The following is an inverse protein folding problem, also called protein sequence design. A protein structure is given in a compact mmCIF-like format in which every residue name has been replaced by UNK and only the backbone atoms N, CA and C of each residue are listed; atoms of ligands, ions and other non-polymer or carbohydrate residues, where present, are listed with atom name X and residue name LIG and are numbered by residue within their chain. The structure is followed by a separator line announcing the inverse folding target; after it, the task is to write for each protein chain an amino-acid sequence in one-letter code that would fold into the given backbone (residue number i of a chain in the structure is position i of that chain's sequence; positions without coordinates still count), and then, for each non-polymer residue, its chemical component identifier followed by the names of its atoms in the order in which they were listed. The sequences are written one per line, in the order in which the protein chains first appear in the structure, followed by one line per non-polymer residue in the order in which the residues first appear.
data_IF_128368198216
#
_entry.id   IF_128368198216
#
_cell.length_a   1.000
_cell.length_b   1.000
_cell.length_c   1.000
_cell.angle_alpha   90.00
_cell.angle_beta   90.00
_cell.angle_gamma   90.00
#
_symmetry.space_group_name_H-M   'P 1'
#
loop_
_entity.id
_entity.type
_entity.pdbx_description
1 polymer ?
#
# COMPACT_ATOMS: atom_id res chain seq x y z
N UNK A 1 -69.42 4.84 45.36
CA UNK A 1 -69.22 5.01 43.92
C UNK A 1 -68.72 6.07 43.63
N UNK A 2 -67.40 5.70 43.46
CA UNK A 2 -66.87 6.78 42.92
C UNK A 2 -65.10 6.49 42.51
N UNK A 3 -64.74 5.73 41.04
CA UNK A 3 -63.45 4.88 40.70
C UNK A 3 -62.54 5.95 40.40
N UNK A 4 -61.06 5.76 41.40
CA UNK A 4 -60.10 6.92 40.98
C UNK A 4 -59.32 5.68 39.64
N UNK A 5 -59.19 6.95 38.56
CA UNK A 5 -58.24 6.08 37.75
C UNK A 5 -57.37 5.79 37.94
N UNK A 6 -56.49 4.76 37.66
CA UNK A 6 -55.01 4.74 38.08
C UNK A 6 -54.59 5.02 36.65
N UNK A 7 -54.16 5.91 36.13
CA UNK A 7 -53.47 6.03 34.83
C UNK A 7 -51.64 5.61 34.96
N UNK A 8 -52.05 4.66 34.34
CA UNK A 8 -50.44 4.20 34.31
C UNK A 8 -49.57 4.62 33.01
N UNK A 9 -48.94 5.52 33.19
CA UNK A 9 -47.74 6.40 32.59
C UNK A 9 -46.70 5.31 31.88
N UNK A 10 -47.36 5.08 30.86
CA UNK A 10 -46.53 4.08 29.86
C UNK A 10 -45.33 5.20 29.11
N UNK A 11 -44.27 5.32 29.98
CA UNK A 11 -43.11 6.25 29.47
C UNK A 11 -42.62 4.73 27.99
N UNK A 12 -42.95 5.25 26.89
CA UNK A 12 -42.20 4.21 25.64
C UNK A 12 -40.68 4.90 25.63
N UNK A 13 -39.63 4.34 26.31
CA UNK A 13 -38.03 4.46 25.88
C UNK A 13 -38.01 4.67 24.94
N UNK A 14 -38.78 5.61 23.43
CA UNK A 14 -37.94 6.05 22.70
C UNK A 14 -36.59 6.23 22.58
N UNK A 15 -35.62 5.20 22.86
CA UNK A 15 -34.46 5.13 22.65
C UNK A 15 -33.91 5.72 21.32
N UNK A 16 -33.72 6.74 21.12
CA UNK A 16 -32.98 7.50 19.63
C UNK A 16 -31.63 6.13 19.36
N UNK A 17 -32.25 5.12 18.24
CA UNK A 17 -30.95 4.82 17.42
C UNK A 17 -29.96 5.66 17.07
N UNK A 18 -28.73 6.24 17.65
CA UNK A 18 -27.55 7.04 17.09
C UNK A 18 -26.70 6.08 16.06
N UNK A 19 -27.19 6.20 14.45
CA UNK A 19 -26.73 5.35 13.66
C UNK A 19 -25.42 7.05 13.76
N UNK A 20 -24.08 5.91 14.28
CA UNK A 20 -22.92 6.78 13.94
C UNK A 20 -22.43 7.31 12.71
N UNK A 21 -22.56 8.68 11.93
CA UNK A 21 -22.03 9.32 11.38
C UNK A 21 -20.75 8.53 10.13
N UNK A 22 -20.74 8.35 9.35
CA UNK A 22 -19.47 8.35 8.22
C UNK A 22 -18.74 9.10 8.49
N UNK A 23 -17.27 9.09 8.81
CA UNK A 23 -16.26 9.24 8.93
C UNK A 23 -16.20 10.14 7.52
N UNK A 24 -15.89 11.20 7.13
CA UNK A 24 -15.45 12.01 6.04
C UNK A 24 -13.70 12.38 5.85
N UNK A 25 -12.94 11.94 4.63
CA UNK A 25 -12.17 12.83 4.90
C UNK A 25 -11.29 12.93 3.51
N UNK A 26 -10.82 14.32 3.73
CA UNK A 26 -9.71 14.27 2.30
C UNK A 26 -8.84 13.81 2.30
N UNK A 27 -7.98 13.62 0.97
CA UNK A 27 -6.43 12.98 1.15
C UNK A 27 -6.19 12.44 -0.28
N UNK A 28 -5.22 11.35 -0.38
CA UNK A 28 -4.88 10.59 -1.09
C UNK A 28 -5.11 8.64 -1.21
N UNK A 29 -5.74 8.38 -1.44
CA UNK A 29 -6.08 6.89 -1.30
C UNK A 29 -4.69 6.30 -2.90
N UNK A 30 -4.17 5.50 -2.00
CA UNK A 30 -2.87 4.54 -2.64
C UNK A 30 -3.33 3.45 -2.48
N UNK A 31 -3.20 2.43 -4.16
CA UNK A 31 -3.27 1.03 -3.80
C UNK A 31 -2.18 0.39 -4.66
N UNK A 32 -2.05 -0.29 -3.87
CA UNK A 32 -0.62 -0.93 -3.68
C UNK A 32 -0.55 -2.53 -4.15
N UNK A 33 0.48 -3.37 -4.68
CA UNK A 33 0.63 -4.99 -4.75
C UNK A 33 1.96 -4.70 -3.72
N UNK A 34 1.79 -5.55 -2.69
CA UNK A 34 2.70 -6.12 -1.83
C UNK A 34 3.20 -7.50 -2.10
N UNK A 35 4.40 -7.72 -1.99
CA UNK A 35 5.47 -9.06 -2.49
C UNK A 35 4.39 -9.74 -1.50
N UNK A 36 4.06 -11.36 -1.69
CA UNK A 36 4.09 -12.32 -0.26
C UNK A 36 4.61 -13.50 -1.37
N UNK A 37 5.75 -14.09 -0.50
CA UNK A 37 6.48 -15.08 -0.93
C UNK A 37 5.95 -16.11 -0.58
N UNK A 38 5.79 -17.43 -0.64
CA UNK A 38 5.54 -18.99 -0.14
C UNK A 38 7.33 -18.78 0.63
N UNK A 39 7.02 -19.92 2.18
CA UNK A 39 7.79 -20.44 3.22
C UNK A 39 8.66 -20.65 2.11
N UNK A 40 9.02 -20.52 1.08
CA UNK A 40 10.61 -21.60 0.48
C UNK A 40 11.24 -20.31 -0.17
N UNK A 41 10.50 -18.96 -0.33
CA UNK A 41 10.67 -17.71 -1.19
C UNK A 41 11.22 -18.06 -2.50
N UNK A 42 10.44 -18.40 -3.08
CA UNK A 42 10.28 -19.05 -4.93
C UNK A 42 9.23 -18.62 -5.56
N UNK A 43 7.87 -18.83 -4.36
CA UNK A 43 6.98 -18.14 -5.25
C UNK A 43 6.30 -16.89 -4.34
N UNK A 44 6.27 -15.98 -5.38
CA UNK A 44 5.68 -14.66 -5.07
C UNK A 44 4.27 -14.49 -5.69
N UNK A 45 3.27 -14.21 -5.01
CA UNK A 45 1.64 -14.24 -5.00
C UNK A 45 1.68 -13.11 -5.14
N UNK A 46 1.69 -11.70 -5.20
CA UNK A 46 1.20 -10.45 -4.82
C UNK A 46 -0.36 -10.10 -4.28
N UNK A 47 -0.33 -9.32 -2.96
CA UNK A 47 -1.32 -9.12 -2.84
C UNK A 47 -1.49 -7.25 -2.96
N UNK A 48 -3.14 -6.90 -3.22
CA UNK A 48 -3.75 -6.12 -3.47
C UNK A 48 -3.89 -5.30 -1.83
N UNK A 49 -3.13 -3.90 -1.77
CA UNK A 49 -3.74 -3.25 -0.66
C UNK A 49 -4.16 -2.31 -0.95
N UNK A 50 -4.56 -1.38 0.23
CA UNK A 50 -4.93 0.11 0.33
C UNK A 50 -4.71 0.52 1.09
N UNK A 51 -4.25 1.77 1.05
CA UNK A 51 -3.76 2.66 2.48
C UNK A 51 -4.66 4.26 1.81
N UNK A 52 -5.00 5.16 2.69
CA UNK A 52 -5.39 6.45 2.99
C UNK A 52 -4.65 7.02 3.38
N UNK A 53 -3.81 8.75 2.64
CA UNK A 53 -3.48 9.54 3.68
C UNK A 53 -3.97 10.51 3.60
N UNK A 54 -4.57 10.98 5.02
CA UNK A 54 -5.34 11.88 5.10
C UNK A 54 -4.68 14.02 5.17
N UNK A 55 -5.61 14.44 4.75
CA UNK A 55 -4.69 15.84 4.42
C UNK A 55 -4.79 16.68 6.14
N UNK A 56 -3.80 17.14 6.27
CA UNK A 56 -3.33 17.87 7.50
C UNK A 56 -4.46 18.98 7.85
N UNK A 57 -5.81 19.26 7.18
CA UNK A 57 -7.23 20.23 7.44
C UNK A 57 -7.95 19.16 7.85
N UNK A 58 -7.80 17.40 7.76
CA UNK A 58 -9.19 16.51 7.67
C UNK A 58 -9.42 16.24 9.32
N UNK A 59 -10.49 15.48 9.60
CA UNK A 59 -10.68 15.26 11.10
C UNK A 59 -9.87 14.35 11.47
N UNK A 60 -8.64 13.40 10.26
CA UNK A 60 -7.80 12.24 10.56
C UNK A 60 -6.16 13.05 10.59
N UNK A 61 -6.36 14.31 10.13
CA UNK A 61 -4.90 15.06 10.18
C UNK A 61 -3.78 14.65 10.38
N UNK A 62 -3.02 14.02 8.92
CA UNK A 62 -1.48 13.23 8.93
C UNK A 62 -1.99 11.71 9.22
N UNK A 63 -2.73 11.17 9.31
CA UNK A 63 -2.98 9.67 9.25
C UNK A 63 -2.58 8.95 8.31
N UNK A 64 -1.97 8.09 8.04
CA UNK A 64 -2.11 6.71 7.53
C UNK A 64 -3.01 5.88 7.88
N UNK A 65 -3.80 5.31 6.78
CA UNK A 65 -4.83 4.76 7.93
C UNK A 65 -5.18 3.12 6.48
N UNK A 66 -4.97 2.16 6.75
CA UNK A 66 -4.52 0.75 6.34
C UNK A 66 -6.43 0.79 5.87
N UNK A 67 -6.48 0.55 4.51
CA UNK A 67 -8.08 0.41 3.66
C UNK A 67 -8.34 -0.96 3.42
N UNK A 68 -10.08 -1.51 3.95
CA UNK A 68 -10.33 -2.35 3.15
C UNK A 68 -11.10 -2.24 2.10
N UNK A 69 -11.02 -2.86 1.40
CA UNK A 69 -11.81 -2.71 0.37
C UNK A 69 -12.66 -4.04 -0.30
N UNK A 70 -13.83 -4.22 0.15
CA UNK A 70 -15.13 -4.85 -0.07
C UNK A 70 -14.94 -5.58 -1.72
N UNK A 71 -15.20 -6.84 -1.37
CA UNK A 71 -15.39 -7.96 -2.56
C UNK A 71 -13.79 -8.68 -2.57
N UNK A 72 -13.54 -9.45 -3.64
CA UNK A 72 -12.13 -10.05 -4.39
C UNK A 72 -11.95 -9.38 -5.15
N UNK A 73 -10.42 -9.81 -5.47
CA UNK A 73 -9.48 -9.02 -6.48
C UNK A 73 -9.78 -8.65 -7.37
N UNK A 74 -10.78 -9.04 -8.32
CA UNK A 74 -10.98 -8.64 -9.63
C UNK A 74 -11.96 -7.10 -9.00
N UNK A 75 -13.32 -7.29 -8.06
CA UNK A 75 -13.96 -5.72 -7.85
C UNK A 75 -13.03 -4.96 -7.74
N UNK A 76 -11.98 -5.15 -6.65
CA UNK A 76 -11.10 -4.60 -6.18
C UNK A 76 -10.08 -3.66 -6.99
N UNK A 77 -9.78 -4.58 -8.33
CA UNK A 77 -9.30 -4.22 -9.49
C UNK A 77 -10.04 -3.32 -10.15
N UNK A 78 -11.27 -3.58 -10.44
CA UNK A 78 -12.74 -2.98 -10.90
C UNK A 78 -12.86 -1.33 -10.47
N UNK A 79 -12.65 -1.46 -9.19
CA UNK A 79 -12.44 -0.13 -8.13
C UNK A 79 -11.36 0.70 -8.69
N UNK A 80 -10.53 0.54 -8.65
CA UNK A 80 -8.85 1.27 -9.61
C UNK A 80 -9.23 1.79 -10.57
N UNK A 81 -9.68 0.45 -11.35
CA UNK A 81 -9.61 0.92 -13.09
C UNK A 81 -10.80 2.29 -12.92
N UNK A 82 -12.00 2.54 -12.55
CA UNK A 82 -13.38 2.85 -12.44
C UNK A 82 -12.69 4.49 -11.23
N UNK A 83 -11.99 4.57 -10.60
CA UNK A 83 -11.20 5.65 -9.47
C UNK A 83 -10.23 6.24 -9.74
N UNK A 84 -9.44 5.67 -10.02
CA UNK A 84 -8.10 5.97 -10.59
C UNK A 84 -7.62 6.38 -11.76
N UNK A 85 -6.84 7.50 -12.34
CA UNK A 85 -5.96 7.65 -13.26
C UNK A 85 -4.57 7.63 -13.57
N UNK A 86 -3.77 7.77 -14.50
CA UNK A 86 -2.33 7.67 -14.80
C UNK A 86 -2.04 6.50 -14.33
N UNK A 87 -2.61 5.07 -14.12
CA UNK A 87 -2.45 3.97 -13.88
C UNK A 87 -1.09 3.31 -14.70
N UNK A 88 0.28 2.77 -14.60
CA UNK A 88 1.11 2.11 -15.46
C UNK A 88 0.72 0.99 -15.96
N UNK A 89 1.15 0.62 -16.82
CA UNK A 89 0.57 -0.67 -17.41
C UNK A 89 1.13 -1.38 -16.36
N UNK A 90 2.41 -1.68 -16.02
CA UNK A 90 2.82 -2.22 -15.29
C UNK A 90 2.18 -2.92 -13.67
N UNK A 91 0.89 -2.06 -13.42
CA UNK A 91 0.84 -1.90 -12.10
C UNK A 91 -0.43 -3.12 -12.13
N UNK A 92 -0.94 -3.21 -13.62
CA UNK A 92 -1.77 -4.64 -13.96
C UNK A 92 -1.13 -5.79 -14.53
N UNK A 93 -0.55 -5.52 -14.74
CA UNK A 93 0.38 -6.73 -15.85
C UNK A 93 1.45 -7.36 -15.07
N UNK A 94 1.97 -6.71 -14.10
CA UNK A 94 3.21 -7.08 -13.21
C UNK A 94 2.65 -7.13 -11.79
N UNK A 95 1.80 -6.71 -11.13
CA UNK A 95 1.46 -6.71 -10.35
C UNK A 95 2.43 -5.98 -9.42
N UNK A 96 3.57 -4.92 -9.51
CA UNK A 96 4.08 -4.00 -9.19
C UNK A 96 3.53 -2.96 -8.72
N UNK A 97 4.48 -2.15 -8.10
CA UNK A 97 4.24 -0.78 -7.32
C UNK A 97 3.04 -0.48 -6.89
N UNK A 98 2.67 0.82 -6.67
CA UNK A 98 1.25 1.69 -6.18
C UNK A 98 0.75 2.60 -7.65
N UNK A 99 -0.50 3.12 -7.61
CA UNK A 99 -1.14 4.09 -7.68
C UNK A 99 -1.88 5.00 -6.75
N UNK A 100 -1.35 6.47 -6.97
CA UNK A 100 -2.28 7.50 -5.95
C UNK A 100 -3.07 8.03 -6.65
N UNK A 101 -4.19 8.33 -6.12
CA UNK A 101 -5.88 8.95 -6.44
C UNK A 101 -6.07 10.21 -5.42
N UNK A 102 -5.87 11.15 -5.56
CA UNK A 102 -6.65 12.47 -4.75
C UNK A 102 -8.08 12.29 -4.93
N UNK A 103 -8.44 12.41 -3.23
CA UNK A 103 -10.17 12.23 -3.29
C UNK A 103 -10.61 12.83 -1.87
N UNK A 104 -11.90 12.75 -1.90
CA UNK A 104 -12.47 11.98 -0.68
C UNK A 104 -13.43 11.00 -0.39
N UNK A 105 -12.32 10.17 0.95
CA UNK A 105 -13.03 9.37 1.30
C UNK A 105 -14.30 9.03 2.70
N UNK A 106 -15.33 7.74 2.58
CA UNK A 106 -16.26 7.70 3.75
C UNK A 106 -16.13 6.60 4.27
N UNK A 107 -15.74 6.79 5.26
CA UNK A 107 -15.04 5.51 6.42
C UNK A 107 -16.61 4.88 7.41
N UNK A 108 -16.57 3.95 7.40
CA UNK A 108 -17.83 3.58 8.56
C UNK A 108 -17.38 4.08 10.21
N UNK A 109 -15.97 3.53 10.03
CA UNK A 109 -15.20 3.71 11.34
C UNK A 109 -14.02 2.94 10.99
N UNK A 110 -12.98 4.23 11.68
CA UNK A 110 -11.80 3.94 12.22
C UNK A 110 -11.24 3.65 13.28
N UNK A 111 -10.49 2.36 13.24
CA UNK A 111 -10.13 1.42 14.34
C UNK A 111 -8.31 1.99 14.38
N UNK A 112 -8.07 2.15 16.17
CA UNK A 112 -6.87 2.68 16.13
C UNK A 112 -6.25 1.45 16.63
N UNK A 113 -5.22 0.85 16.15
CA UNK A 113 -4.12 -0.32 16.72
C UNK A 113 -2.79 -0.08 16.80
N UNK A 114 -2.03 -1.06 17.72
CA UNK A 114 -0.99 -0.40 18.49
C UNK A 114 -0.15 -1.73 17.56
N UNK A 115 1.05 -1.68 16.60
CA UNK A 115 1.74 -2.52 15.95
C UNK A 115 3.36 -1.97 16.37
N UNK A 116 4.43 -2.89 16.65
CA UNK A 116 5.87 -2.75 17.01
C UNK A 116 6.00 -0.65 17.59
N UNK A 117 5.53 -0.98 18.29
CA UNK A 117 5.34 0.10 19.59
C UNK A 117 4.90 1.61 18.63
N UNK A 118 4.25 1.51 17.64
CA UNK A 118 3.56 2.57 16.97
C UNK A 118 2.08 2.95 16.81
N UNK A 119 1.25 3.67 16.87
CA UNK A 119 0.00 3.94 16.63
C UNK A 119 -0.20 3.42 15.31
N UNK A 120 -0.81 2.64 14.65
CA UNK A 120 -1.57 2.53 13.61
C UNK A 120 -3.42 2.74 13.61
N UNK A 121 -3.59 2.96 12.11
CA UNK A 121 -5.10 2.91 11.84
C UNK A 121 -5.57 1.89 10.87
N UNK A 122 -6.87 1.47 10.78
CA UNK A 122 -7.29 0.80 9.76
C UNK A 122 -8.70 1.04 9.62
N UNK A 123 -9.55 0.93 8.35
CA UNK A 123 -10.99 1.11 8.34
C UNK A 123 -11.75 0.22 6.87
N UNK A 124 -12.83 0.03 7.28
CA UNK A 124 -13.24 -0.02 6.28
C UNK A 124 -13.80 1.04 5.46
N UNK A 125 -13.25 1.29 3.49
CA UNK A 125 -14.07 2.15 3.32
C UNK A 125 -15.64 2.44 2.27
N UNK A 126 -16.41 2.96 2.93
CA UNK A 126 -17.87 3.18 2.48
C UNK A 126 -17.97 3.77 0.85
N UNK A 127 -17.06 5.03 0.72
CA UNK A 127 -17.24 5.19 -0.82
C UNK A 127 -16.11 6.25 -0.59
N UNK A 128 -15.68 6.37 -2.31
CA UNK A 128 -14.70 7.32 -2.56
C UNK A 128 -14.90 8.09 -3.93
N UNK A 129 -14.86 9.44 -3.83
CA UNK A 129 -14.79 10.22 -4.45
C UNK A 129 -14.02 10.79 -5.28
N UNK A 130 -13.08 10.41 -6.30
CA UNK A 130 -11.78 10.80 -6.71
C UNK A 130 -11.88 11.86 -7.51
N UNK A 131 -10.88 12.95 -6.84
CA UNK A 131 -10.44 14.31 -7.15
C UNK A 131 -9.64 14.24 -8.74
N UNK A 132 -10.62 14.81 -9.29
CA UNK A 132 -10.14 14.38 -10.93
C UNK A 132 -9.52 15.49 -11.75
N UNK A 133 -9.46 16.30 -11.01
CA UNK A 133 -9.12 17.92 -11.28
C UNK A 133 -7.62 18.49 -10.94
N UNK A 134 -7.06 17.49 -9.51
CA UNK A 134 -6.08 17.64 -8.73
C UNK A 134 -4.88 16.68 -9.26
N UNK A 135 -3.43 17.64 -9.80
CA UNK A 135 -2.48 17.09 -10.48
C UNK A 135 -1.28 16.64 -9.24
N UNK A 136 -1.63 16.64 -7.97
CA UNK A 136 -1.02 16.65 -6.67
C UNK A 136 -1.45 15.00 -6.12
N UNK A 137 -0.81 14.25 -6.34
CA UNK A 137 -0.95 12.68 -5.80
C UNK A 137 0.08 12.42 -5.13
N UNK A 138 0.75 13.22 -4.57
CA UNK A 138 2.14 13.17 -3.60
C UNK A 138 1.44 12.43 -2.37
N UNK A 139 2.32 11.26 -1.39
CA UNK A 139 1.75 10.91 -0.32
C UNK A 139 3.21 11.42 0.78
N UNK A 140 3.11 11.85 1.53
CA UNK A 140 4.17 11.62 2.83
C UNK A 140 3.74 9.90 3.60
N UNK A 141 5.32 9.44 2.93
CA UNK A 141 5.08 8.08 3.26
C UNK A 141 5.49 7.76 4.82
N UNK A 142 6.06 9.18 5.41
CA UNK A 142 6.48 8.76 6.75
C UNK A 142 5.54 8.82 7.50
N UNK A 143 3.66 9.15 7.47
CA UNK A 143 2.64 8.96 8.00
C UNK A 143 2.23 7.65 8.22
N UNK A 144 3.04 6.61 6.75
CA UNK A 144 2.61 5.39 7.33
C UNK A 144 3.88 5.18 8.50
N UNK A 145 3.46 3.96 9.36
CA UNK A 145 4.53 3.25 10.43
C UNK A 145 4.17 1.63 9.98
N UNK A 146 4.95 0.95 10.77
CA UNK A 146 5.42 -0.77 10.40
C UNK A 146 4.17 -1.11 10.84
N UNK A 147 2.82 -0.96 10.99
CA UNK A 147 1.78 -1.33 11.05
C UNK A 147 1.67 -2.65 9.98
N UNK A 148 0.38 -3.56 9.96
CA UNK A 148 -0.08 -4.19 8.67
C UNK A 148 0.84 -4.68 7.38
N UNK A 149 1.59 -3.61 6.66
CA UNK A 149 2.18 -3.51 5.44
C UNK A 149 3.30 -2.72 5.47
N UNK A 150 3.74 -2.14 6.63
CA UNK A 150 5.37 -1.19 6.59
C UNK A 150 4.81 0.08 5.74
N UNK A 151 6.20 0.91 6.01
CA UNK A 151 6.23 2.34 5.34
C UNK A 151 6.02 2.51 3.75
N UNK A 152 6.59 1.13 3.38
CA UNK A 152 6.56 0.80 1.69
C UNK A 152 6.47 -0.33 1.06
N UNK A 153 5.01 -0.73 1.50
CA UNK A 153 4.84 -2.12 1.60
C UNK A 153 4.86 -3.13 0.00
N UNK A 154 5.29 -1.85 -1.32
CA UNK A 154 5.43 -2.08 -2.59
C UNK A 154 6.68 -2.81 -3.09
N UNK A 155 7.55 -1.92 -2.34
CA UNK A 155 8.79 -2.62 -2.85
C UNK A 155 9.25 -4.26 -2.30
N UNK A 156 9.36 -4.76 -3.47
CA UNK A 156 9.85 -5.99 -3.52
C UNK A 156 11.19 -5.97 -3.47
N UNK A 157 11.91 -6.68 -2.31
CA UNK A 157 13.32 -6.65 -1.44
C UNK A 157 13.87 -7.97 -2.00
N UNK A 158 14.88 -7.89 -2.80
CA UNK A 158 16.13 -8.82 -2.73
C UNK A 158 17.35 -8.89 -2.10
N UNK A 159 18.48 -9.90 -2.19
CA UNK A 159 20.01 -9.99 -1.90
C UNK A 159 20.63 -11.46 -2.74
N UNK A 160 21.41 -10.46 -3.22
CA UNK A 160 22.38 -11.77 -3.73
C UNK A 160 22.43 -12.83 -3.15
N UNK A 161 22.23 -14.36 -4.23
CA UNK A 161 22.38 -15.57 -3.08
C UNK A 161 23.76 -15.99 -2.53
N UNK A 162 23.51 -16.29 -1.52
CA UNK A 162 24.67 -16.61 -0.46
C UNK A 162 25.91 -17.70 -1.54
N UNK A 163 26.33 -17.40 -2.22
CA UNK A 163 27.34 -18.53 -2.83
C UNK A 163 28.43 -17.33 -2.98
N UNK A 164 29.18 -16.73 -2.25
CA UNK A 164 30.69 -15.33 -2.12
C UNK A 164 30.80 -15.08 -4.01
N UNK A 165 29.53 -14.73 -3.97
CA UNK A 165 30.36 -14.34 -6.11
C UNK A 165 29.62 -12.71 -5.98
N UNK A 166 30.66 -11.77 -6.40
CA UNK A 166 29.80 -10.78 -6.76
C UNK A 166 29.18 -10.40 -7.50
N UNK A 167 27.97 -9.75 -7.34
CA UNK A 167 27.06 -9.97 -8.62
C UNK A 167 27.14 -8.71 -8.87
N UNK A 168 26.61 -8.36 -10.08
CA UNK A 168 26.70 -7.27 -10.88
C UNK A 168 25.25 -6.63 -11.51
N UNK A 169 25.06 -5.36 -11.57
CA UNK A 169 24.14 -4.41 -12.50
C UNK A 169 24.74 -4.99 -13.55
N UNK A 170 24.14 -4.64 -14.90
CA UNK A 170 24.31 -4.74 -16.07
C UNK A 170 23.25 -3.42 -16.67
N UNK A 171 24.17 -2.71 -17.67
CA UNK A 171 23.72 -1.49 -18.23
C UNK A 171 22.94 -1.96 -19.30
N UNK A 172 22.36 -3.03 -19.80
CA UNK A 172 20.79 -4.05 -20.79
C UNK A 172 20.42 -4.65 -20.30
N UNK A 173 19.46 -5.76 -20.34
CA UNK A 173 19.07 -6.95 -19.75
C UNK A 173 19.59 -8.29 -20.90
N UNK A 174 20.94 -8.35 -20.91
CA UNK A 174 21.89 -9.03 -21.74
C UNK A 174 23.00 -9.44 -20.92
N UNK A 175 23.36 -10.57 -20.88
CA UNK A 175 24.83 -11.40 -20.26
C UNK A 175 25.88 -10.51 -20.86
N UNK A 176 25.67 -10.34 -21.85
CA UNK A 176 26.77 -10.11 -22.31
C UNK A 176 27.16 -8.44 -22.79
N UNK A 177 25.57 -7.44 -21.82
CA UNK A 177 26.46 -6.66 -21.31
C UNK A 177 27.08 -6.09 -20.42
N UNK A 178 27.70 -4.62 -20.47
CA UNK A 178 28.70 -4.19 -19.56
C UNK A 178 28.15 -4.10 -18.51
N UNK A 179 29.08 -4.15 -17.30
CA UNK A 179 28.79 -4.28 -16.02
C UNK A 179 28.63 -2.51 -15.87
N UNK A 180 27.99 -2.33 -14.94
CA UNK A 180 27.68 -1.14 -13.90
C UNK A 180 28.23 -0.70 -12.55
N UNK A 181 27.57 -1.00 -11.76
CA UNK A 181 27.69 -1.56 -10.72
C UNK A 181 27.76 -2.89 -10.04
N UNK A 182 28.33 -2.69 -8.77
CA UNK A 182 28.25 -4.72 -8.32
C UNK A 182 27.28 -4.07 -6.75
N UNK A 183 26.98 -5.28 -6.46
CA UNK A 183 26.55 -4.90 -5.11
C UNK A 183 26.77 -6.69 -4.53
N UNK A 184 26.51 -6.86 -2.88
CA UNK A 184 26.88 -8.41 -2.34
C UNK A 184 25.46 -8.49 -1.14
N UNK A 185 25.84 -9.86 -0.63
CA UNK A 185 25.11 -10.50 0.23
C UNK A 185 24.56 -9.52 1.26
N UNK A 186 25.54 -8.33 1.50
CA UNK A 186 24.61 -8.09 2.55
C UNK A 186 23.70 -6.82 2.18
N UNK A 187 23.97 -6.04 0.57
CA UNK A 187 23.62 -5.46 0.13
C UNK A 187 22.25 -5.76 -0.23
N UNK A 188 20.74 -4.84 0.23
CA UNK A 188 19.35 -5.24 -0.05
C UNK A 188 19.22 -4.73 -1.73
N UNK A 189 18.44 -4.77 -2.62
CA UNK A 189 18.03 -4.64 -3.91
C UNK A 189 16.64 -4.65 -3.58
N UNK A 190 16.16 -3.15 -4.14
CA UNK A 190 14.66 -3.24 -4.40
C UNK A 190 14.33 -3.40 -6.00
N UNK A 191 13.23 -4.13 -6.28
CA UNK A 191 13.09 -4.07 -7.69
C UNK A 191 12.02 -3.17 -8.13
N UNK A 192 12.51 -2.01 -9.64
CA UNK A 192 11.91 -1.17 -10.05
C UNK A 192 10.85 -1.74 -10.95
N UNK A 193 11.46 -3.10 -12.00
CA UNK A 193 10.17 -3.28 -12.78
C UNK A 193 10.62 -4.54 -13.54
N UNK A 194 9.63 -5.81 -13.91
CA UNK A 194 10.13 -6.45 -14.37
C UNK A 194 10.41 -6.40 -15.86
N UNK A 195 11.38 -6.81 -16.14
CA UNK A 195 11.49 -6.47 -17.95
C UNK A 195 11.16 -7.95 -18.42
N UNK A 196 11.37 -8.73 -18.52
CA UNK A 196 11.06 -10.10 -18.89
C UNK A 196 11.09 -11.54 -17.64
N UNK A 197 11.07 -12.59 -17.84
CA UNK A 197 11.06 -13.91 -16.82
C UNK A 197 12.38 -13.98 -16.47
N UNK A 198 13.73 -13.55 -16.77
CA UNK A 198 14.69 -13.73 -16.24
C UNK A 198 15.30 -11.93 -15.79
N UNK A 199 14.79 -11.39 -16.14
CA UNK A 199 15.43 -9.90 -16.12
C UNK A 199 14.73 -8.85 -14.97
N UNK A 200 15.32 -8.57 -14.34
CA UNK A 200 14.54 -7.26 -13.64
C UNK A 200 15.75 -5.79 -14.27
N UNK A 201 14.92 -4.75 -14.06
CA UNK A 201 15.60 -3.76 -13.59
C UNK A 201 15.49 -3.00 -11.84
N UNK A 202 16.05 -2.98 -11.25
CA UNK A 202 16.22 -2.56 -9.82
C UNK A 202 17.72 -1.45 -9.36
N UNK A 203 17.11 -1.07 -8.20
CA UNK A 203 18.28 -0.62 -7.69
C UNK A 203 18.77 -0.55 -6.00
N UNK A 204 19.95 -0.37 -5.71
CA UNK A 204 20.29 -0.76 -4.15
C UNK A 204 19.74 0.36 -3.35
N UNK A 205 18.70 -0.62 -2.12
CA UNK A 205 18.24 0.01 -1.58
C UNK A 205 18.98 1.42 -0.28
N UNK A 206 18.55 2.39 -0.59
CA UNK A 206 19.06 3.40 0.41
C UNK A 206 17.65 4.45 1.27
N UNK A 207 17.39 3.91 2.32
CA UNK A 207 16.49 4.94 3.17
C UNK A 207 16.37 6.33 3.34
N UNK A 208 18.14 6.69 3.09
CA UNK A 208 18.38 8.06 3.13
C UNK A 208 17.46 8.64 1.48
N UNK A 209 17.29 8.04 0.57
CA UNK A 209 16.77 8.35 -0.33
C UNK A 209 15.35 8.37 -0.33
N UNK A 210 14.41 9.52 -1.05
CA UNK A 210 12.77 9.84 -0.90
C UNK A 210 12.15 8.30 -1.27
N UNK A 211 12.46 7.99 -2.27
CA UNK A 211 12.28 6.53 -2.85
C UNK A 211 12.42 5.32 -1.85
N UNK A 212 13.02 5.75 -1.45
CA UNK A 212 14.42 4.53 -1.02
C UNK A 212 15.14 3.91 -1.95
N UNK A 213 15.27 4.35 -2.88
CA UNK A 213 16.22 3.95 -4.28
C UNK A 213 17.80 4.75 -4.67
N UNK A 214 18.83 4.38 -4.25
CA UNK A 214 19.67 4.77 -4.43
C UNK A 214 20.11 4.88 -6.01
N UNK A 215 20.98 5.71 -6.71
CA UNK A 215 21.40 6.28 -7.84
C UNK A 215 22.20 4.59 -8.59
N UNK A 216 22.45 3.71 -7.96
CA UNK A 216 22.75 2.74 -8.31
C UNK A 216 22.04 1.73 -8.43
N UNK A 217 21.67 2.13 -10.25
CA UNK A 217 20.49 1.27 -10.59
C UNK A 217 21.37 0.44 -11.62
N UNK A 218 20.24 -0.40 -12.38
CA UNK A 218 20.73 -1.49 -13.52
C UNK A 218 20.20 -2.78 -13.56
N UNK A 219 20.02 -3.13 -14.55
CA UNK A 219 19.65 -4.69 -14.69
C UNK A 219 20.14 -5.47 -14.09
N UNK A 220 19.33 -6.83 -14.05
CA UNK A 220 20.14 -8.26 -12.70
C UNK A 220 19.34 -9.28 -13.20
N UNK A 221 19.70 -10.41 -13.36
CA UNK A 221 19.13 -11.61 -13.61
C UNK A 221 18.23 -12.16 -11.97
N UNK A 222 17.07 -12.62 -12.44
CA UNK A 222 16.62 -12.86 -11.17
C UNK A 222 17.27 -14.26 -9.98
N UNK A 223 18.29 -15.03 -11.33
CA UNK A 223 18.58 -15.88 -10.84
C UNK A 223 19.88 -16.05 -10.03
N UNK A 224 20.32 -14.97 -9.76
CA UNK A 224 21.35 -14.27 -8.99
C UNK A 224 20.78 -13.70 -7.39
N UNK A 225 19.72 -13.59 -7.61
CA UNK A 225 18.59 -13.22 -6.22
C UNK A 225 18.11 -14.31 -5.88
N UNK A 226 17.95 -13.60 -4.06
CA UNK A 226 17.31 -14.10 -3.46
C UNK A 226 16.07 -13.39 -2.84
N UNK A 227 15.01 -13.58 -2.44
CA UNK A 227 13.90 -12.71 -1.96
C UNK A 227 14.17 -12.25 -0.23
N UNK A 228 13.92 -11.46 -0.16
CA UNK A 228 13.72 -11.05 1.19
C UNK A 228 12.27 -10.63 1.88
N UNK A 229 11.90 -11.51 2.74
CA UNK A 229 11.04 -11.36 3.60
C UNK A 229 10.70 -10.12 4.76
#
# INVERSE_FOLDING_TARGET
MKKLFFMSLFCLLISPFTVAEPIVSRGVLQAYWQAEWNDDATVNTPRLGFRFFSDAKSSLQGKAIDVFVAGGIEQQQAFIRKNFRNIPDNFFSYKEWYVNQPGTVEFAKVKKYVECNADNYSADILSFKPDLSSKNNAVDESLASCGYSGRYPYLTLYQAKPEGKTVWFKASPDDNAGNTFSFSEEDTVAKIKTINQGWIYAAVYDESQKDSLSEKKGYIRLTELQPLN
#
